data_IF_186837948450
#
_entry.id   IF_186837948450
#
_cell.length_a   1.000
_cell.length_b   1.000
_cell.length_c   1.000
_cell.angle_alpha   90.00
_cell.angle_beta   90.00
_cell.angle_gamma   90.00
#
_symmetry.space_group_name_H-M   'P 1'
#
loop_
_entity.id
_entity.type
_entity.pdbx_description
1 polymer ?
#
# COMPACT_ATOMS: atom_id res chain seq x y z
N UNK A 1 1.77 -21.50 1.03
CA UNK A 1 2.14 -20.49 0.23
C UNK A 1 1.89 -19.22 -0.45
N UNK A 2 2.71 -17.95 0.39
CA UNK A 2 2.23 -16.81 0.27
C UNK A 2 2.95 -15.96 -1.20
N UNK A 3 2.32 -15.94 -2.06
CA UNK A 3 1.90 -15.38 -3.42
C UNK A 3 2.01 -14.07 -3.61
N UNK A 4 3.33 -12.79 -3.66
CA UNK A 4 2.69 -11.67 -3.90
C UNK A 4 3.09 -11.43 -5.19
N UNK A 5 1.84 -10.54 -5.18
CA UNK A 5 1.37 -10.42 -7.24
C UNK A 5 1.41 -8.76 -7.51
N UNK A 6 2.30 -9.06 -8.41
CA UNK A 6 2.97 -7.25 -9.13
C UNK A 6 1.68 -6.80 -9.56
N UNK A 7 1.93 -5.43 -9.62
CA UNK A 7 0.93 -4.57 -10.25
C UNK A 7 0.27 -4.96 -11.09
N UNK A 8 0.92 -5.36 -12.53
CA UNK A 8 0.56 -5.63 -13.66
C UNK A 8 -0.02 -6.69 -13.71
N UNK A 9 -0.29 -7.73 -13.05
CA UNK A 9 -1.30 -8.69 -12.88
C UNK A 9 -2.80 -8.78 -11.98
N UNK A 10 -3.34 -9.88 -11.74
CA UNK A 10 -4.31 -9.81 -10.46
C UNK A 10 -4.31 -11.14 -10.08
N UNK A 11 -5.32 -11.45 -9.41
CA UNK A 11 -5.31 -12.29 -8.53
C UNK A 11 -6.04 -13.52 -8.90
N UNK A 12 -6.84 -13.38 -9.94
CA UNK A 12 -7.35 -14.52 -10.96
C UNK A 12 -6.71 -14.89 -12.77
N UNK A 13 -5.80 -14.16 -12.17
CA UNK A 13 -4.78 -15.00 -13.47
C UNK A 13 -3.71 -15.79 -12.79
N UNK A 14 -3.18 -15.59 -11.67
CA UNK A 14 -2.30 -16.43 -10.98
C UNK A 14 -2.80 -17.33 -9.99
N UNK A 15 -4.39 -17.45 -9.94
CA UNK A 15 -5.44 -18.64 -9.72
C UNK A 15 -4.91 -19.33 -10.60
N UNK A 16 -5.45 -19.05 -11.83
CA UNK A 16 -4.97 -19.96 -13.47
C UNK A 16 -4.28 -20.01 -13.19
N UNK A 17 -3.17 -19.97 -13.35
CA UNK A 17 -1.61 -20.43 -13.82
C UNK A 17 -1.55 -21.72 -12.25
N UNK A 18 -1.58 -21.54 -11.59
CA UNK A 18 -2.08 -22.37 -10.29
C UNK A 18 -2.39 -24.02 -10.43
N UNK A 19 -4.05 -23.47 -11.02
CA UNK A 19 -5.01 -24.48 -11.20
C UNK A 19 -4.42 -25.45 -12.48
N UNK A 20 -3.65 -24.92 -13.51
CA UNK A 20 -3.16 -25.08 -14.77
C UNK A 20 -1.30 -26.26 -13.84
N UNK A 21 -1.18 -25.51 -13.82
CA UNK A 21 0.82 -26.20 -13.01
C UNK A 21 0.34 -27.36 -11.97
N UNK A 22 -1.04 -27.12 -11.21
CA UNK A 22 -1.63 -28.36 -10.25
C UNK A 22 -1.65 -29.84 -11.04
N UNK A 23 -2.79 -29.56 -11.75
CA UNK A 23 -3.23 -30.08 -13.01
C UNK A 23 -2.18 -31.17 -13.65
N UNK A 24 -1.37 -30.34 -14.28
CA UNK A 24 0.07 -31.36 -15.16
C UNK A 24 1.21 -31.57 -14.05
N UNK A 25 1.10 -31.23 -13.11
CA UNK A 25 2.35 -31.97 -11.83
C UNK A 25 1.17 -33.30 -11.50
N UNK A 26 -0.16 -33.21 -10.95
CA UNK A 26 -0.66 -34.48 -11.20
C UNK A 26 -0.93 -35.15 -11.75
N UNK A 27 -1.33 -34.95 -13.32
CA UNK A 27 -1.79 -35.96 -14.56
C UNK A 27 0.22 -36.59 -14.58
N UNK A 28 1.20 -36.13 -14.60
CA UNK A 28 2.59 -36.08 -14.79
C UNK A 28 2.86 -37.53 -13.67
N UNK A 29 2.47 -37.00 -12.38
CA UNK A 29 2.72 -38.12 -11.34
C UNK A 29 1.96 -39.11 -11.18
N UNK A 30 0.55 -38.94 -11.95
CA UNK A 30 -0.30 -39.92 -11.87
C UNK A 30 -0.93 -40.11 -10.12
N UNK A 31 -1.07 -39.07 -9.77
CA UNK A 31 -1.62 -38.76 -8.36
C UNK A 31 -2.80 -37.43 -8.33
N UNK A 32 -3.84 -37.52 -7.58
CA UNK A 32 -4.73 -36.31 -7.02
C UNK A 32 -3.69 -35.27 -6.20
N UNK A 33 -4.95 -34.16 -6.66
CA UNK A 33 -4.01 -32.96 -6.05
C UNK A 33 -4.64 -31.94 -5.91
N UNK A 34 -4.63 -31.34 -4.56
CA UNK A 34 -6.08 -30.02 -4.12
C UNK A 34 -5.30 -28.91 -3.74
N UNK A 35 -5.80 -28.31 -4.20
CA UNK A 35 -5.50 -26.64 -3.34
C UNK A 35 -7.07 -25.61 -3.19
N UNK A 36 -6.46 -24.91 -2.16
CA UNK A 36 -7.83 -23.96 -1.76
C UNK A 36 -7.10 -22.64 -2.14
N UNK A 37 -7.51 -21.50 -2.15
CA UNK A 37 -7.05 -19.88 -1.29
C UNK A 37 -7.33 -19.65 -0.33
N UNK A 38 -6.91 -19.30 0.44
CA UNK A 38 -7.15 -19.23 1.76
C UNK A 38 -7.52 -17.74 2.10
N UNK A 39 -6.88 -16.80 1.52
CA UNK A 39 -7.15 -15.43 1.41
C UNK A 39 -6.54 -14.94 0.11
N UNK A 40 -7.02 -13.37 -0.94
CA UNK A 40 -6.81 -12.94 -1.49
C UNK A 40 -6.96 -11.65 -1.88
N UNK A 41 -5.63 -10.52 -2.09
CA UNK A 41 -6.19 -9.55 -2.25
C UNK A 41 -5.25 -8.77 -3.44
N UNK A 42 -6.30 -8.14 -4.52
CA UNK A 42 -5.56 -7.49 -5.59
C UNK A 42 -4.82 -6.33 -5.37
N UNK A 43 -3.58 -6.09 -6.04
CA UNK A 43 -2.43 -5.18 -6.11
C UNK A 43 -3.31 -4.21 -6.19
N UNK A 44 -2.39 -2.74 -5.47
CA UNK A 44 -3.02 -1.91 -5.65
C UNK A 44 -1.74 -0.60 -5.60
N UNK A 45 -1.40 -0.21 -6.90
CA UNK A 45 -0.51 0.91 -6.54
C UNK A 45 -1.36 2.85 -7.12
N UNK A 46 -1.14 3.79 -5.99
CA UNK A 46 -1.52 5.27 -5.71
C UNK A 46 -0.78 5.56 -6.62
N UNK A 47 -1.74 6.72 -7.99
CA UNK A 47 -0.91 7.83 -8.64
C UNK A 47 -0.07 8.69 -7.82
N UNK A 48 1.10 8.52 -8.08
CA UNK A 48 2.26 9.71 -7.45
C UNK A 48 2.20 11.01 -7.71
N UNK A 49 1.08 10.82 -8.30
CA UNK A 49 0.74 12.88 -8.57
C UNK A 49 -0.77 13.14 -8.36
N UNK A 50 -1.25 12.08 -7.58
CA UNK A 50 -2.58 12.67 -6.95
C UNK A 50 -2.43 14.14 -5.97
N UNK A 51 -4.24 14.70 -5.51
CA UNK A 51 -3.81 15.92 -4.48
C UNK A 51 -3.33 15.79 -2.84
N UNK A 52 -3.53 13.97 -3.32
CA UNK A 52 -3.29 13.57 -1.52
C UNK A 52 -1.74 13.41 -1.47
N UNK A 53 -1.00 13.20 -2.45
CA UNK A 53 0.82 12.84 -2.24
C UNK A 53 1.37 14.03 -2.18
N UNK A 54 0.63 15.18 -3.18
CA UNK A 54 1.11 16.43 -3.42
C UNK A 54 0.90 17.16 -1.73
N UNK A 55 -0.25 16.91 -1.55
CA UNK A 55 -0.67 17.64 0.22
C UNK A 55 0.33 17.18 1.16
N UNK A 56 0.57 15.59 0.81
CA UNK A 56 1.53 15.14 2.13
C UNK A 56 2.96 15.47 1.97
N UNK A 57 3.37 15.43 0.70
CA UNK A 57 4.60 15.97 0.17
C UNK A 57 5.06 17.51 1.03
N UNK A 58 3.92 18.33 0.89
CA UNK A 58 3.97 19.64 1.04
C UNK A 58 3.84 19.89 2.78
N UNK A 59 3.34 19.10 3.37
CA UNK A 59 2.53 19.12 5.01
C UNK A 59 4.28 18.71 5.77
N UNK A 60 4.58 17.44 4.81
CA UNK A 60 6.33 16.92 5.37
C UNK A 60 7.56 17.91 5.09
N UNK A 61 7.08 18.88 3.88
CA UNK A 61 8.18 20.26 3.92
C UNK A 61 8.02 20.89 4.49
N UNK A 62 6.92 20.79 4.81
CA UNK A 62 6.98 22.54 6.26
C UNK A 62 7.09 22.29 7.33
N UNK A 63 6.98 20.77 8.23
CA UNK A 63 7.28 20.18 8.78
C UNK A 63 8.49 20.08 9.45
N UNK A 64 8.99 19.30 8.16
CA UNK A 64 10.63 18.64 8.30
C UNK A 64 11.84 19.69 7.71
N UNK A 65 11.50 20.00 6.80
CA UNK A 65 12.24 21.30 5.86
C UNK A 65 13.05 20.16 4.92
N UNK A 66 12.75 19.19 4.63
CA UNK A 66 13.15 18.00 3.74
C UNK A 66 11.80 17.60 2.52
N UNK A 67 12.64 17.35 1.39
CA UNK A 67 11.69 16.54 0.68
C UNK A 67 11.14 14.98 1.09
N UNK A 68 10.25 14.66 1.17
CA UNK A 68 9.84 13.02 1.33
C UNK A 68 10.33 12.55 0.28
N UNK A 69 10.40 11.02 0.31
CA UNK A 69 10.84 10.09 -0.51
C UNK A 69 9.63 9.01 -0.90
N UNK A 70 9.08 9.08 -2.07
CA UNK A 70 7.92 8.21 -1.97
C UNK A 70 8.50 6.79 -2.47
N UNK A 71 8.40 5.46 -1.68
CA UNK A 71 8.46 4.53 -1.74
C UNK A 71 7.26 3.86 -2.25
N UNK A 72 7.93 2.09 -3.02
CA UNK A 72 6.80 1.44 -3.35
C UNK A 72 6.34 0.59 -1.70
N UNK A 73 5.67 0.28 -0.85
CA UNK A 73 5.20 -0.74 -0.56
C UNK A 73 4.63 -1.88 -0.94
N UNK A 74 5.94 -3.05 -0.52
CA UNK A 74 5.38 -4.57 -1.37
C UNK A 74 4.34 -5.55 0.14
N UNK A 75 3.83 -5.03 1.15
CA UNK A 75 3.03 -5.53 1.63
C UNK A 75 1.80 -5.09 1.17
N UNK A 76 0.59 -6.04 1.54
CA UNK A 76 -0.87 -6.02 1.45
C UNK A 76 -1.35 -4.93 2.37
N UNK A 77 -2.27 -3.99 2.79
CA UNK A 77 -3.16 -3.50 3.48
C UNK A 77 -3.95 -3.20 3.15
N UNK A 78 -4.95 -2.59 4.38
CA UNK A 78 -6.17 -1.48 3.32
C UNK A 78 -6.27 -0.55 2.63
N UNK A 79 -4.92 -0.23 2.17
CA UNK A 79 -5.01 0.85 1.09
C UNK A 79 -5.22 -0.12 -0.51
N UNK A 80 -4.74 -1.20 -0.73
CA UNK A 80 -5.67 -2.40 -1.35
C UNK A 80 -7.05 -2.24 -1.84
N UNK A 81 -7.74 -2.21 -0.53
CA UNK A 81 -9.33 -2.82 -0.45
C UNK A 81 -9.79 -1.67 -1.02
N UNK A 82 -9.68 -0.40 -0.22
CA UNK A 82 -9.50 1.46 -0.43
C UNK A 82 -9.51 1.79 -1.83
N UNK A 83 -8.27 1.89 -2.28
CA UNK A 83 -7.92 1.78 -3.46
C UNK A 83 -8.76 1.28 -4.81
N UNK A 84 -8.68 -0.12 -4.47
CA UNK A 84 -9.83 -1.20 -5.66
C UNK A 84 -10.87 -0.22 -6.24
N UNK A 85 -11.31 -0.38 -4.16
CA UNK A 85 -12.68 -0.75 -4.19
C UNK A 85 -13.50 0.47 -4.97
N UNK A 86 -12.85 1.45 -4.56
CA UNK A 86 -13.50 3.26 -4.29
C UNK A 86 -12.90 3.94 -5.86
N UNK A 87 -11.81 3.22 -5.88
CA UNK A 87 -11.27 4.32 -7.15
C UNK A 87 -10.05 5.43 -6.47
N UNK A 88 -10.02 5.74 -5.14
CA UNK A 88 -9.97 7.17 -4.57
C UNK A 88 -8.24 7.26 -4.15
N UNK A 89 -7.37 8.12 -4.25
CA UNK A 89 -6.06 8.29 -3.57
C UNK A 89 -5.70 7.83 -2.55
N UNK A 90 -5.08 7.30 -2.10
CA UNK A 90 -4.55 6.51 -1.16
C UNK A 90 -3.12 6.70 -0.32
N UNK A 91 -2.35 6.96 0.94
CA UNK A 91 -1.18 7.27 1.12
C UNK A 91 -0.87 6.14 2.42
N UNK A 92 0.07 5.85 2.02
CA UNK A 92 0.18 4.85 4.01
C UNK A 92 1.50 6.20 4.43
N UNK A 93 1.02 6.42 5.58
CA UNK A 93 2.27 7.35 6.56
C UNK A 93 2.24 7.11 7.87
N UNK A 94 3.08 6.71 8.30
CA UNK A 94 3.47 7.02 9.83
C UNK A 94 4.36 7.13 10.44
N UNK A 95 4.79 7.20 11.72
CA UNK A 95 6.26 7.16 12.33
C UNK A 95 6.45 5.87 12.33
N UNK A 96 8.03 5.96 13.14
CA UNK A 96 8.21 4.77 12.96
C UNK A 96 9.25 4.19 12.02
N UNK A 97 10.18 3.26 12.39
CA UNK A 97 10.63 2.50 11.26
C UNK A 97 10.05 1.41 10.54
N UNK A 98 9.86 1.06 9.24
CA UNK A 98 9.19 -0.11 8.75
C UNK A 98 10.06 -1.41 8.57
N UNK A 99 11.37 -1.04 8.71
CA UNK A 99 11.87 -2.74 9.10
C UNK A 99 11.69 -3.11 10.25
N UNK A 100 11.29 -2.28 11.98
CA UNK A 100 11.14 -2.83 12.61
C UNK A 100 9.42 -3.28 12.98
N UNK A 101 8.59 -3.39 12.01
CA UNK A 101 7.42 -3.67 11.90
C UNK A 101 7.38 -4.99 12.10
N UNK A 102 6.33 -5.58 12.91
CA UNK A 102 5.75 -6.77 13.46
C UNK A 102 7.46 -7.77 13.72
N UNK A 103 8.32 -7.35 14.45
CA UNK A 103 9.46 -7.31 15.33
C UNK A 103 9.12 -7.42 16.73
N UNK A 104 9.74 -8.25 17.41
CA UNK A 104 9.76 -7.88 18.91
C UNK A 104 10.50 -6.72 19.10
N UNK A 105 11.55 -5.99 18.64
CA UNK A 105 12.22 -4.61 18.73
C UNK A 105 10.94 -3.48 18.28
N UNK A 106 10.23 -3.58 18.10
CA UNK A 106 9.11 -3.19 17.24
C UNK A 106 8.43 -1.66 17.77
N UNK A 107 8.73 -0.34 17.85
CA UNK A 107 8.88 0.47 18.40
C UNK A 107 8.66 2.18 17.69
N UNK A 108 7.88 2.93 18.15
CA UNK A 108 8.30 4.53 17.65
C UNK A 108 8.33 5.53 18.55
N UNK A 109 8.98 6.51 18.40
CA UNK A 109 9.42 7.45 19.08
C UNK A 109 8.11 8.10 19.09
N UNK A 110 7.99 9.25 20.56
CA UNK A 110 7.37 9.80 21.08
C UNK A 110 7.71 11.08 20.32
N UNK A 111 8.68 11.64 19.82
CA UNK A 111 9.05 13.04 19.10
C UNK A 111 8.35 12.45 17.71
N UNK A 112 8.88 10.98 16.99
CA UNK A 112 8.05 10.83 15.49
C UNK A 112 6.66 10.67 15.39
N UNK A 113 6.14 10.30 16.77
CA UNK A 113 4.28 10.28 16.68
C UNK A 113 4.05 11.66 16.89
N UNK A 114 4.36 12.34 17.63
CA UNK A 114 3.72 13.80 18.09
C UNK A 114 4.16 14.80 16.58
N UNK A 115 5.56 14.62 16.03
CA UNK A 115 5.66 14.98 14.51
C UNK A 115 5.14 14.52 13.34
N UNK A 116 4.73 13.68 13.61
CA UNK A 116 3.53 12.82 12.84
C UNK A 116 2.16 13.35 12.42
N UNK A 117 1.73 13.67 13.99
CA UNK A 117 0.30 14.69 14.28
C UNK A 117 0.60 15.96 13.41
N UNK A 118 1.77 16.49 13.92
CA UNK A 118 2.17 18.00 13.16
C UNK A 118 1.24 17.89 11.65
N UNK A 119 2.23 16.77 10.70
CA UNK A 119 2.15 16.49 9.29
C UNK A 119 1.04 15.93 8.97
N UNK A 120 0.47 15.22 9.84
CA UNK A 120 -1.15 14.96 9.11
C UNK A 120 -1.90 16.88 9.29
N UNK A 121 -1.77 17.23 10.47
CA UNK A 121 -2.51 18.45 10.14
C UNK A 121 -2.00 19.65 9.63
N UNK A 122 -0.70 19.66 9.04
CA UNK A 122 -0.50 20.65 7.90
C UNK A 122 -0.87 20.08 6.61
N UNK A 123 -1.11 18.56 6.62
CA UNK A 123 -1.43 17.76 5.16
C UNK A 123 -3.05 18.05 4.72
N UNK A 124 -4.02 17.77 6.07
CA UNK A 124 -5.21 18.62 5.60
C UNK A 124 -5.39 19.58 5.24
N UNK A 125 -4.31 20.72 6.10
CA UNK A 125 -4.75 22.13 5.48
C UNK A 125 -4.34 22.42 3.83
N UNK A 126 -3.36 21.57 3.43
CA UNK A 126 -3.07 21.79 2.09
C UNK A 126 -3.86 21.43 1.11
N UNK A 127 -4.36 20.30 1.87
CA UNK A 127 -5.59 19.71 0.96
C UNK A 127 -6.68 20.20 0.67
N UNK A 128 -7.37 20.48 1.90
CA UNK A 128 -8.19 21.64 1.64
C UNK A 128 -7.74 22.78 0.36
N UNK A 129 -6.54 23.65 0.70
CA UNK A 129 -6.30 24.35 0.03
C UNK A 129 -6.31 23.86 -1.85
N UNK A 130 -5.86 23.03 -1.94
CA UNK A 130 -5.69 22.25 -2.96
C UNK A 130 -7.10 21.88 -3.37
N UNK A 131 -7.83 21.57 -2.59
CA UNK A 131 -9.23 21.49 -3.51
C UNK A 131 -10.39 22.43 -3.84
N UNK A 132 -9.97 23.89 -3.03
CA UNK A 132 -10.63 24.87 -3.22
C UNK A 132 -10.05 25.65 -4.44
N UNK A 133 -9.35 25.49 -4.57
CA UNK A 133 -8.28 26.01 -5.60
C UNK A 133 -8.94 25.27 -7.16
N UNK A 134 -9.60 23.45 -6.95
CA UNK A 134 -9.86 23.29 -8.25
C UNK A 134 -11.34 23.98 -8.19
N UNK A 135 -12.37 24.51 -7.71
CA UNK A 135 -13.88 24.90 -7.56
C UNK A 135 -13.54 25.96 -8.16
N UNK A 136 -12.43 27.24 -8.62
CA UNK A 136 -12.49 28.23 -8.78
C UNK A 136 -12.25 28.12 -10.20
#
# INVERSE_FOLDING_TARGET
YDIRIPVDMNCKTIEQKIATLVKEIAEKRGVEAFYSILDETEPFEAAHNSPLVRAFTLGIMEAEKSRPTLIRKTGTGDMNVLGNQWNIPVVTYGPGDPHEAHTIDEKVSIEEYLKGIEILKKTLQHLKRLHDKKMQ
#
